data_IF_560279633905
#
_entry.id   IF_560279633905
#
_cell.length_a   1.000
_cell.length_b   1.000
_cell.length_c   1.000
_cell.angle_alpha   90.00
_cell.angle_beta   90.00
_cell.angle_gamma   90.00
#
_symmetry.space_group_name_H-M   'P 1'
#
loop_
_entity.id
_entity.type
_entity.pdbx_description
1 polymer ?
#
# COMPACT_ATOMS: atom_id res chain seq x y z
N UNK A 1 21.22 27.00 -9.09
CA UNK A 1 22.31 27.29 -9.44
C UNK A 1 22.00 25.52 -9.54
N UNK A 2 21.15 24.64 -8.89
CA UNK A 2 21.69 23.28 -9.09
C UNK A 2 20.40 22.87 -9.91
N UNK A 3 19.47 23.49 -10.87
CA UNK A 3 18.64 23.09 -11.72
C UNK A 3 19.37 22.64 -13.53
N UNK A 4 20.69 23.01 -13.50
CA UNK A 4 21.56 22.12 -14.80
C UNK A 4 22.36 21.13 -14.54
N UNK A 5 22.50 21.02 -13.34
CA UNK A 5 23.12 19.89 -13.48
C UNK A 5 22.72 18.62 -13.35
N UNK A 6 21.46 17.82 -13.81
CA UNK A 6 20.79 16.99 -13.34
C UNK A 6 20.22 16.25 -14.81
N UNK A 7 21.10 16.67 -15.66
CA UNK A 7 20.89 16.27 -17.27
C UNK A 7 21.58 15.14 -17.62
N UNK A 8 22.46 14.82 -16.74
CA UNK A 8 23.67 13.80 -17.01
C UNK A 8 23.67 12.39 -15.99
N UNK A 9 22.44 12.32 -15.77
CA UNK A 9 23.00 10.63 -14.68
C UNK A 9 21.62 9.22 -15.05
N UNK A 10 22.33 8.39 -15.11
CA UNK A 10 21.81 7.11 -15.55
C UNK A 10 20.26 6.80 -14.24
N UNK A 11 19.69 5.82 -14.69
CA UNK A 11 18.85 5.52 -14.30
C UNK A 11 18.60 5.17 -12.24
N UNK A 12 19.27 4.55 -11.79
CA UNK A 12 19.76 4.59 -10.57
C UNK A 12 19.91 5.67 -10.00
N UNK A 13 20.43 6.63 -10.69
CA UNK A 13 21.05 8.02 -9.52
C UNK A 13 19.58 9.34 -9.58
N UNK A 14 18.48 8.96 -10.53
CA UNK A 14 17.20 9.48 -10.75
C UNK A 14 15.79 8.82 -9.41
N UNK A 15 16.33 7.77 -9.10
CA UNK A 15 16.02 7.18 -7.88
C UNK A 15 16.46 7.90 -6.85
N UNK A 16 17.32 8.34 -6.47
CA UNK A 16 18.35 8.47 -5.40
C UNK A 16 18.06 9.59 -4.99
N UNK A 17 17.41 10.71 -6.40
CA UNK A 17 17.16 12.34 -6.24
C UNK A 17 16.27 11.97 -6.18
N UNK A 18 15.15 11.33 -6.47
CA UNK A 18 13.40 11.56 -6.10
C UNK A 18 13.86 10.75 -4.57
N UNK A 19 14.43 9.82 -3.95
CA UNK A 19 14.22 9.59 -2.47
C UNK A 19 14.82 10.95 -1.72
N UNK A 20 16.03 11.70 -2.34
CA UNK A 20 16.50 12.81 -1.68
C UNK A 20 15.50 13.98 -1.69
N UNK A 21 14.70 14.14 -3.17
CA UNK A 21 13.61 15.37 -3.11
C UNK A 21 12.42 14.44 -2.04
N UNK A 22 12.16 13.42 -1.81
CA UNK A 22 10.94 13.22 -1.25
C UNK A 22 11.18 13.77 0.38
N UNK A 23 12.78 13.01 0.97
CA UNK A 23 12.90 13.06 2.01
C UNK A 23 13.20 14.68 2.37
N UNK A 24 13.72 15.65 1.58
CA UNK A 24 13.55 16.71 1.40
C UNK A 24 12.87 17.77 1.82
N UNK A 25 11.40 17.42 1.23
CA UNK A 25 10.33 17.52 1.33
C UNK A 25 9.29 17.06 2.40
N UNK A 26 9.27 16.51 3.05
CA UNK A 26 8.75 15.66 4.25
C UNK A 26 10.24 16.79 5.35
N UNK A 27 11.07 17.23 4.91
CA UNK A 27 11.82 17.81 6.02
C UNK A 27 11.35 19.18 5.87
N UNK A 28 11.07 19.88 4.60
CA UNK A 28 10.25 21.17 4.53
C UNK A 28 8.68 21.16 4.67
N UNK A 29 8.84 20.05 4.71
CA UNK A 29 6.86 20.70 4.66
C UNK A 29 6.59 20.47 6.61
N UNK A 30 7.83 19.84 7.50
CA UNK A 30 7.61 20.50 9.41
C UNK A 30 7.59 22.21 8.81
N UNK A 31 6.67 22.81 9.45
CA UNK A 31 7.01 24.26 9.79
C UNK A 31 8.52 24.74 10.27
N UNK A 32 9.25 25.89 10.43
CA UNK A 32 9.90 26.17 12.00
C UNK A 32 8.76 26.24 12.72
N UNK A 33 9.30 25.70 13.88
CA UNK A 33 8.02 25.24 14.54
C UNK A 33 6.66 24.38 14.49
N UNK A 34 6.94 23.93 13.22
CA UNK A 34 5.68 22.57 13.54
C UNK A 34 5.83 21.61 14.68
N UNK A 35 4.32 21.81 15.22
CA UNK A 35 4.32 20.82 15.82
C UNK A 35 3.93 19.68 15.49
N UNK A 36 4.22 18.24 15.24
CA UNK A 36 4.11 17.60 15.00
C UNK A 36 2.60 16.98 15.37
N UNK A 37 2.24 16.74 14.08
CA UNK A 37 0.69 16.11 13.86
C UNK A 37 0.22 15.11 15.43
N UNK A 38 -0.31 15.77 16.43
CA UNK A 38 -1.12 15.44 17.78
C UNK A 38 -0.56 14.11 18.72
N UNK A 39 0.77 13.67 17.97
CA UNK A 39 1.30 12.34 18.48
C UNK A 39 2.38 12.30 19.31
N UNK A 40 3.05 13.42 19.06
CA UNK A 40 4.63 13.11 19.69
C UNK A 40 4.40 14.02 20.57
N UNK A 41 3.76 14.87 20.99
CA UNK A 41 3.87 16.16 21.77
C UNK A 41 3.74 15.62 23.54
N UNK A 42 3.34 13.97 23.75
CA UNK A 42 3.16 14.09 25.08
C UNK A 42 4.09 12.63 25.41
N UNK A 43 4.68 12.13 24.61
CA UNK A 43 5.60 11.10 24.47
C UNK A 43 5.01 9.78 25.40
N UNK A 44 3.71 9.78 25.00
CA UNK A 44 2.97 8.41 25.12
C UNK A 44 1.91 7.85 23.87
N UNK A 45 2.36 6.83 23.56
CA UNK A 45 2.16 5.64 22.81
C UNK A 45 0.16 5.91 22.81
N UNK A 46 -0.13 6.04 21.39
CA UNK A 46 -1.35 5.85 21.15
C UNK A 46 -1.63 4.94 20.04
N UNK A 47 -2.99 4.04 20.51
CA UNK A 47 -3.71 3.53 19.38
C UNK A 47 -4.12 3.85 17.94
N UNK A 48 -3.43 4.17 16.85
CA UNK A 48 -3.82 4.53 15.65
C UNK A 48 -5.01 3.44 14.69
N UNK A 49 -5.14 2.46 15.30
CA UNK A 49 -5.85 1.63 14.59
C UNK A 49 -5.14 1.03 13.00
N UNK A 50 -5.87 -0.14 12.53
CA UNK A 50 -7.27 -0.44 12.25
C UNK A 50 -7.49 -1.25 13.59
N UNK A 51 -8.84 -1.08 14.28
CA UNK A 51 -9.12 -1.84 15.22
C UNK A 51 -9.43 -3.21 15.12
N UNK A 52 -9.81 -3.86 16.12
CA UNK A 52 -10.25 -5.23 16.40
C UNK A 52 -11.93 -5.00 15.50
N UNK A 53 -11.95 -6.12 14.68
CA UNK A 53 -13.58 -5.87 14.01
C UNK A 53 -14.62 -6.69 15.57
N UNK A 54 -15.84 -6.42 15.41
CA UNK A 54 -16.87 -7.03 16.40
C UNK A 54 -18.15 -7.69 15.71
N UNK A 55 -17.74 -8.92 15.25
CA UNK A 55 -18.78 -10.01 15.14
C UNK A 55 -19.55 -10.71 16.40
N UNK A 56 -20.77 -10.20 16.28
CA UNK A 56 -21.90 -10.37 17.44
C UNK A 56 -21.32 -10.51 19.01
N UNK A 57 -20.58 -9.38 19.23
CA UNK A 57 -19.62 -9.78 20.66
C UNK A 57 -18.44 -10.06 21.06
N UNK A 58 -17.83 -10.99 19.47
CA UNK A 58 -16.45 -11.39 19.62
C UNK A 58 -15.53 -10.67 19.11
N UNK A 59 -13.87 -9.70 19.41
CA UNK A 59 -13.86 -9.09 18.92
C UNK A 59 -12.55 -10.13 18.59
N UNK A 60 -12.24 -9.68 17.36
CA UNK A 60 -10.89 -10.49 16.52
C UNK A 60 -10.29 -9.47 15.83
N UNK A 61 -8.86 -9.55 16.23
CA UNK A 61 -7.83 -8.71 15.67
C UNK A 61 -7.04 -9.55 14.67
N UNK A 62 -6.90 -8.95 13.44
CA UNK A 62 -5.63 -9.86 12.47
C UNK A 62 -4.34 -9.35 12.60
N UNK A 63 -3.83 -9.80 11.65
CA UNK A 63 -2.09 -9.37 11.56
C UNK A 63 -2.15 -8.25 10.34
N UNK A 64 -1.75 -7.45 10.69
CA UNK A 64 -1.19 -6.01 10.01
C UNK A 64 0.13 -6.34 9.39
N UNK A 65 0.10 -6.53 8.13
CA UNK A 65 1.30 -6.78 6.82
C UNK A 65 2.21 -5.49 6.68
N UNK A 66 1.41 -4.17 6.65
CA UNK A 66 2.30 -3.53 5.80
C UNK A 66 1.46 -1.73 6.08
N UNK A 67 1.88 -0.81 6.30
CA UNK A 67 1.23 0.29 6.01
C UNK A 67 2.07 1.22 5.19
N UNK A 68 1.31 2.19 4.78
CA UNK A 68 1.59 3.37 3.66
C UNK A 68 1.31 4.33 3.75
N UNK A 69 2.03 5.79 3.81
CA UNK A 69 1.17 6.64 4.13
C UNK A 69 1.64 7.66 3.12
N UNK A 70 0.49 8.15 2.35
CA UNK A 70 0.31 9.50 1.49
C UNK A 70 1.90 10.60 1.47
N UNK A 71 2.46 10.68 0.45
CA UNK A 71 3.68 11.46 0.22
C UNK A 71 3.49 12.74 0.86
N UNK A 72 2.39 13.41 0.73
CA UNK A 72 1.63 14.84 1.34
C UNK A 72 1.23 15.31 2.14
N UNK A 73 0.36 13.99 2.72
CA UNK A 73 -0.53 14.30 3.71
C UNK A 73 -0.85 13.32 4.58
N UNK A 74 -0.70 13.68 5.51
CA UNK A 74 -0.12 12.65 6.80
C UNK A 74 -0.83 11.95 7.52
N UNK A 75 -2.48 12.56 6.82
CA UNK A 75 -3.69 12.41 7.29
C UNK A 75 -4.48 10.96 6.58
N UNK A 76 -3.64 10.78 5.21
CA UNK A 76 -3.79 9.26 4.66
C UNK A 76 -3.28 8.55 4.57
N UNK A 77 -3.57 7.41 5.07
CA UNK A 77 -2.72 6.26 6.01
C UNK A 77 -3.51 5.08 5.07
N UNK A 78 -2.99 3.88 5.05
CA UNK A 78 -3.43 2.43 3.79
C UNK A 78 -2.76 1.78 5.02
N UNK A 79 -3.32 0.68 5.36
CA UNK A 79 -3.10 -0.67 5.51
C UNK A 79 -2.87 -1.66 5.52
N UNK A 80 -2.56 -2.36 5.56
CA UNK A 80 -2.43 -4.24 4.34
C UNK A 80 -2.54 -5.04 5.65
N UNK A 81 -3.63 -5.88 5.71
CA UNK A 81 -4.03 -7.20 6.40
C UNK A 81 -3.34 -8.51 5.78
N UNK A 82 -2.98 -9.16 6.27
CA UNK A 82 -2.72 -10.48 6.35
C UNK A 82 -3.81 -11.48 5.32
N UNK A 83 -4.81 -11.31 5.65
CA UNK A 83 -5.73 -12.12 5.07
C UNK A 83 -6.99 -10.96 5.64
N UNK A 84 -6.94 -9.39 5.82
CA UNK A 84 -7.87 -8.59 5.80
C UNK A 84 -8.36 -7.43 4.80
N UNK A 85 -7.53 -7.37 3.65
CA UNK A 85 -7.36 -6.56 2.43
C UNK A 85 -6.92 -5.26 2.51
N UNK A 86 -6.81 -4.46 2.21
CA UNK A 86 -6.32 -2.74 2.26
C UNK A 86 -7.60 -2.04 3.10
N UNK A 87 -7.05 -1.83 4.39
CA UNK A 87 -8.29 -0.50 4.75
C UNK A 87 -7.34 0.87 4.42
N UNK A 88 -8.01 1.82 4.05
CA UNK A 88 -7.91 3.50 3.86
C UNK A 88 -8.68 4.59 5.12
N UNK A 89 -7.22 5.29 6.08
CA UNK A 89 -7.39 6.53 7.07
C UNK A 89 -7.39 7.96 6.13
N UNK A 90 -8.48 8.23 6.25
CA UNK A 90 -8.32 9.71 5.85
C UNK A 90 -8.02 10.89 6.78
N UNK A 91 -8.15 9.89 8.06
CA UNK A 91 -7.99 11.18 9.11
C UNK A 91 -7.11 10.76 10.58
N UNK A 92 -5.65 10.19 10.03
CA UNK A 92 -4.62 9.46 10.59
C UNK A 92 -5.04 8.71 11.68
N UNK A 93 -5.72 7.75 10.82
CA UNK A 93 -5.81 6.33 11.95
C UNK A 93 -7.26 6.64 12.88
N UNK A 94 -7.55 7.72 12.82
CA UNK A 94 -8.69 7.69 13.86
C UNK A 94 -9.87 6.86 13.50
N UNK A 95 -10.40 6.94 11.84
CA UNK A 95 -11.37 6.00 11.26
C UNK A 95 -10.38 4.87 10.61
N UNK A 96 -11.34 4.18 9.53
CA UNK A 96 -10.24 3.36 8.54
C UNK A 96 -11.43 2.44 8.23
N UNK A 97 -11.48 2.74 6.71
CA UNK A 97 -12.49 1.88 5.66
C UNK A 97 -12.10 0.89 5.18
N UNK A 98 -12.69 -0.53 4.91
CA UNK A 98 -12.06 -1.27 3.37
C UNK A 98 -12.17 -1.02 1.94
N UNK A 99 -11.46 -1.54 1.05
CA UNK A 99 -11.31 -0.68 0.10
C UNK A 99 -11.27 -2.16 -1.03
N UNK A 100 -10.84 -3.38 -0.46
CA UNK A 100 -10.80 -4.47 -1.03
C UNK A 100 -11.88 -5.81 -1.27
N UNK A 101 -12.69 -5.18 -0.51
CA UNK A 101 -13.78 -6.49 -0.18
C UNK A 101 -14.26 -7.34 -1.46
N UNK A 102 -13.80 -6.84 -2.26
CA UNK A 102 -14.50 -7.47 -3.52
C UNK A 102 -13.34 -8.49 -4.33
N UNK A 103 -12.24 -7.86 -4.15
CA UNK A 103 -11.06 -7.89 -4.44
C UNK A 103 -10.85 -9.79 -4.94
N UNK A 104 -9.61 -10.45 -5.65
CA UNK A 104 -9.03 -11.40 -5.82
C UNK A 104 -8.66 -12.05 -5.15
N UNK A 105 -8.15 -11.10 -3.88
CA UNK A 105 -7.46 -11.57 -2.73
C UNK A 105 -7.54 -10.83 -1.50
N UNK A 106 -7.97 -11.11 -0.37
CA UNK A 106 -7.38 -10.59 0.84
C UNK A 106 -6.11 -10.59 1.36
N UNK A 107 -5.74 -10.88 1.16
CA UNK A 107 -4.02 -11.51 1.25
C UNK A 107 -3.40 -10.15 1.00
N UNK A 108 -2.91 -9.21 2.11
CA UNK A 108 -1.62 -8.03 1.46
C UNK A 108 -0.43 -8.13 2.02
N UNK A 109 0.64 -8.37 1.20
CA UNK A 109 1.85 -8.29 1.79
C UNK A 109 2.40 -6.44 1.70
N UNK A 110 1.92 -6.07 1.01
CA UNK A 110 2.63 -4.82 0.47
C UNK A 110 1.92 -3.81 0.13
N UNK A 111 1.82 -2.43 0.21
CA UNK A 111 0.91 -1.26 -0.06
C UNK A 111 2.20 -0.09 -0.55
N UNK A 112 2.04 0.22 -1.93
CA UNK A 112 2.45 1.40 -2.13
C UNK A 112 2.21 2.63 -2.81
N UNK A 113 2.87 4.01 -2.91
CA UNK A 113 1.73 4.79 -3.29
C UNK A 113 2.64 5.80 -4.65
N UNK A 114 2.30 5.59 -5.40
CA UNK A 114 2.83 6.38 -6.61
C UNK A 114 3.35 7.82 -5.90
N UNK A 115 4.57 8.74 -5.69
CA UNK A 115 5.09 9.54 -5.17
C UNK A 115 4.62 10.90 -5.78
N UNK A 116 4.42 10.71 -7.09
CA UNK A 116 3.89 11.94 -8.20
C UNK A 116 2.66 12.00 -8.18
N UNK A 117 1.75 10.95 -8.23
CA UNK A 117 0.42 10.74 -8.33
C UNK A 117 -0.32 10.17 -7.44
N UNK A 118 -0.60 10.08 -5.87
CA UNK A 118 -1.00 10.11 -5.07
C UNK A 118 -1.95 9.15 -5.26
N UNK A 119 -2.62 9.27 -6.26
CA UNK A 119 -4.32 8.38 -6.57
C UNK A 119 -3.66 6.94 -6.86
N UNK A 120 -2.80 6.47 -7.61
CA UNK A 120 -1.81 5.51 -8.24
C UNK A 120 -1.59 4.67 -6.87
N UNK A 121 -2.17 4.02 -6.92
CA UNK A 121 -1.64 2.87 -5.62
C UNK A 121 -1.73 1.53 -6.22
N UNK A 122 -0.74 0.77 -5.35
CA UNK A 122 -0.07 -0.71 -5.79
C UNK A 122 -0.33 -1.84 -4.34
N UNK A 123 -0.85 -2.48 -4.45
CA UNK A 123 -1.23 -3.79 -3.81
C UNK A 123 -0.51 -4.81 -4.10
N UNK A 124 0.99 -5.26 -3.40
CA UNK A 124 1.27 -7.08 -3.67
C UNK A 124 0.61 -7.61 -3.21
N UNK A 125 -0.62 -8.32 -3.47
CA UNK A 125 -1.41 -9.45 -2.61
C UNK A 125 -0.50 -10.79 -2.40
N UNK A 126 -0.60 -11.77 -1.65
CA UNK A 126 0.11 -12.64 -0.58
C UNK A 126 0.76 -12.36 0.01
N UNK A 127 1.18 -12.81 1.58
CA UNK A 127 1.77 -12.74 2.61
C UNK A 127 2.94 -13.37 2.73
N UNK A 128 3.12 -12.76 3.80
CA UNK A 128 4.49 -13.41 4.16
C UNK A 128 4.84 -14.16 5.51
N UNK A 129 3.93 -13.95 6.43
CA UNK A 129 4.01 -14.87 7.29
C UNK A 129 3.74 -16.30 7.19
N UNK A 130 4.67 -17.28 7.36
CA UNK A 130 4.74 -18.71 7.09
C UNK A 130 3.94 -19.24 8.06
N UNK A 131 2.43 -19.20 8.15
CA UNK A 131 1.43 -19.32 9.32
C UNK A 131 0.79 -20.25 8.42
N UNK A 132 -0.07 -21.65 8.74
CA UNK A 132 -0.63 -22.67 8.12
C UNK A 132 -1.63 -21.92 7.62
N UNK A 133 -2.66 -20.19 7.79
CA UNK A 133 -3.62 -20.05 7.16
C UNK A 133 -2.86 -19.29 5.97
N UNK A 134 -1.44 -19.09 5.69
CA UNK A 134 -1.14 -17.66 4.65
C UNK A 134 -1.64 -18.34 3.19
N UNK A 135 -2.01 -17.11 2.38
CA UNK A 135 -1.89 -17.29 1.11
C UNK A 135 -1.39 -16.45 0.54
N UNK A 136 -0.93 -17.34 -0.11
CA UNK A 136 -0.31 -16.64 -1.68
C UNK A 136 -0.42 -15.61 -2.57
N UNK A 137 -2.26 -15.28 -2.59
CA UNK A 137 -2.63 -14.13 -3.35
C UNK A 137 -3.01 -14.21 -4.63
N UNK A 138 -3.09 -13.48 -5.36
CA UNK A 138 -3.35 -13.35 -7.07
C UNK A 138 -2.42 -12.28 -7.39
N UNK A 139 -1.27 -11.78 -7.39
CA UNK A 139 -0.27 -11.31 -7.84
C UNK A 139 -0.75 -9.54 -7.23
N UNK A 140 -0.72 -8.76 -8.52
CA UNK A 140 -0.76 -7.22 -8.32
C UNK A 140 -1.66 -6.45 -8.03
N UNK A 141 -2.51 -5.96 -7.76
CA UNK A 141 -3.51 -4.95 -7.94
C UNK A 141 -3.05 -3.54 -7.76
N UNK A 142 -3.91 -2.62 -8.97
CA UNK A 142 -3.52 -1.50 -9.27
C UNK A 142 -4.86 -0.34 -9.16
N UNK A 143 -4.75 0.52 -8.00
CA UNK A 143 -5.85 1.31 -8.25
C UNK A 143 -5.55 2.41 -9.03
N UNK A 144 -6.34 3.33 -9.51
CA UNK A 144 -5.87 4.87 -10.41
C UNK A 144 -6.20 6.00 -9.64
N UNK A 145 -7.50 5.64 -8.39
CA UNK A 145 -9.40 6.26 -7.87
C UNK A 145 -8.25 6.41 -6.24
N UNK A 146 -6.86 6.44 -5.44
CA UNK A 146 -6.49 6.11 -4.17
C UNK A 146 -7.30 5.26 -3.78
N UNK A 147 -7.89 4.14 -4.39
CA UNK A 147 -8.31 2.34 -3.58
C UNK A 147 -9.65 1.96 -3.86
N UNK A 148 -10.01 3.47 -4.46
CA UNK A 148 -11.68 3.23 -4.73
C UNK A 148 -12.19 1.95 -5.51
N UNK A 149 -11.09 1.63 -6.72
CA UNK A 149 -11.23 0.78 -7.43
C UNK A 149 -9.83 0.25 -7.81
N UNK A 150 -10.04 -1.25 -8.42
CA UNK A 150 -8.97 -1.78 -8.35
C UNK A 150 -8.94 -2.65 -9.91
N UNK A 151 -7.86 -2.44 -10.73
CA UNK A 151 -7.42 -3.96 -11.37
C UNK A 151 -5.92 -4.95 -11.26
N UNK A 152 -6.68 -5.79 -11.45
CA UNK A 152 -5.43 -7.16 -11.34
C UNK A 152 -4.25 -6.88 -12.40
N UNK A 153 -3.06 -7.21 -12.14
CA UNK A 153 -2.17 -6.70 -13.00
C UNK A 153 -1.41 -8.06 -13.27
N UNK A 154 -1.10 -8.53 -14.48
CA UNK A 154 -0.66 -9.45 -14.92
C UNK A 154 -1.43 -10.64 -14.39
N UNK A 155 -2.50 -11.03 -14.51
CA UNK A 155 -2.85 -12.40 -13.98
C UNK A 155 -2.48 -13.58 -14.79
N UNK A 156 -2.24 -13.35 -16.10
CA UNK A 156 -1.89 -14.63 -16.89
C UNK A 156 -0.61 -14.75 -17.08
N UNK A 157 -0.03 -13.78 -15.84
CA UNK A 157 1.34 -14.20 -15.33
C UNK A 157 1.63 -15.03 -14.18
N UNK A 158 1.10 -14.28 -13.50
CA UNK A 158 0.62 -15.09 -11.65
C UNK A 158 -0.24 -16.18 -11.38
N UNK A 159 -1.03 -16.64 -12.83
CA UNK A 159 -1.33 -18.27 -12.73
C UNK A 159 -0.28 -19.17 -12.19
N UNK A 160 -1.07 -20.44 -11.62
CA UNK A 160 -0.45 -21.46 -11.37
C UNK A 160 0.70 -22.39 -12.67
N UNK A 161 1.34 -23.04 -11.99
CA UNK A 161 2.03 -23.65 -13.67
C UNK A 161 1.43 -24.58 -14.00
N UNK A 162 0.31 -25.24 -13.69
CA UNK A 162 -0.63 -25.80 -13.96
C UNK A 162 -1.92 -25.75 -14.56
N UNK A 163 -1.97 -24.43 -14.64
CA UNK A 163 -2.68 -23.84 -15.51
C UNK A 163 -2.36 -23.26 -16.96
N UNK A 164 -1.12 -22.59 -16.97
CA UNK A 164 -0.35 -22.75 -17.93
C UNK A 164 -0.32 -23.06 -19.45
N UNK A 165 -0.39 -24.36 -18.71
CA UNK A 165 -0.41 -25.43 -19.76
C UNK A 165 -1.40 -25.87 -20.68
N UNK A 166 -2.72 -25.16 -19.57
CA UNK A 166 -3.76 -25.50 -20.81
C UNK A 166 -4.06 -24.87 -21.99
N UNK A 167 -3.31 -23.59 -21.66
CA UNK A 167 -3.32 -22.52 -23.20
C UNK A 167 -2.86 -23.22 -24.66
N UNK A 168 -3.17 -24.57 -24.93
CA UNK A 168 -2.30 -24.52 -25.93
C UNK A 168 -3.98 -24.37 -27.09
N UNK A 169 -3.57 -23.61 -28.33
CA UNK A 169 -4.23 -23.24 -29.26
C UNK A 169 -5.02 -23.75 -29.38
N UNK A 170 -6.61 -23.57 -29.50
CA UNK A 170 -7.20 -23.70 -30.72
C UNK A 170 -7.57 -22.86 -31.70
N UNK A 171 -6.92 -22.98 -32.92
CA UNK A 171 -7.24 -22.08 -34.04
C UNK A 171 -6.67 -22.84 -35.07
N UNK A 172 -8.13 -23.55 -35.51
CA UNK A 172 -8.69 -24.41 -36.63
C UNK A 172 -7.83 -23.53 -37.82
N UNK A 173 -6.92 -24.50 -38.83
CA UNK A 173 -7.52 -24.93 -39.77
C UNK A 173 -6.70 -26.02 -40.38
#
# INVERSE_FOLDING_TARGET
MEYERMRLYSGAERNLAVLLQNALRQKRAMPPGGVLPMGLVDNRWRALGPDRVNTNGVFTAGRVSTIAIHPTDMNILYAGGAQGGVWKSDDAGANWRPLTDHECSLAMGSIAIDPVNPDIIYAGTGEQHFSGDSYYGCGVLRSLDAGETWEQQGAQQYVNKSERSGARASHAW
#
